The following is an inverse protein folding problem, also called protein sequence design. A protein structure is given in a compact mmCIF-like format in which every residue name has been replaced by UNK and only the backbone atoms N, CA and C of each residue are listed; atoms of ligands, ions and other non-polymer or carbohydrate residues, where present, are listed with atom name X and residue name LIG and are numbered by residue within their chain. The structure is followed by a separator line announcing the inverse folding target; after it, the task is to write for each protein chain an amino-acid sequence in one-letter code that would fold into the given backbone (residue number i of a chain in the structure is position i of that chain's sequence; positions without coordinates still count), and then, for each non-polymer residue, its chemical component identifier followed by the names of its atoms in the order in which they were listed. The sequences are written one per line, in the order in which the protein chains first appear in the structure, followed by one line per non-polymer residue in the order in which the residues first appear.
data_IF_260241706847
#
_entry.id   IF_260241706847
#
_cell.length_a   1.000
_cell.length_b   1.000
_cell.length_c   1.000
_cell.angle_alpha   90.00
_cell.angle_beta   90.00
_cell.angle_gamma   90.00
#
_symmetry.space_group_name_H-M   'P 1'
#
loop_
_entity.id
_entity.type
_entity.pdbx_description
1 polymer ?
#
# COMPACT_ATOMS: atom_id res chain seq x y z
N UNK A 1 -19.21 -2.22 -8.97
CA UNK A 1 -18.11 -3.21 -8.43
C UNK A 1 -18.15 -2.16 -6.87
N UNK A 2 -18.15 -2.91 -5.98
CA UNK A 2 -17.70 -2.44 -4.20
C UNK A 2 -15.92 -2.21 -4.18
N UNK A 3 -15.40 -1.36 -3.70
CA UNK A 3 -13.91 -1.29 -3.71
C UNK A 3 -13.51 -0.47 -2.06
N UNK A 4 -13.19 -1.56 -1.58
CA UNK A 4 -11.85 -0.83 -0.42
C UNK A 4 -11.05 -0.40 -0.79
N UNK A 5 -10.78 0.76 -0.15
CA UNK A 5 -9.88 1.39 0.11
C UNK A 5 -8.99 1.68 1.20
N UNK A 6 -7.91 1.05 1.55
CA UNK A 6 -7.35 1.34 2.78
C UNK A 6 -6.37 1.94 3.61
N UNK A 7 -6.17 2.54 4.45
CA UNK A 7 -5.45 3.53 4.98
C UNK A 7 -5.19 3.43 6.35
N UNK A 8 -3.80 3.39 6.59
CA UNK A 8 -3.33 3.23 8.33
C UNK A 8 -2.55 4.69 8.37
N UNK A 9 -3.68 5.40 9.10
CA UNK A 9 -3.16 6.52 9.94
C UNK A 9 -3.20 6.83 11.43
N UNK A 10 -2.49 6.52 12.05
CA UNK A 10 -1.91 6.18 13.65
C UNK A 10 -0.87 7.38 13.98
N UNK A 11 -0.78 7.70 15.46
CA UNK A 11 -0.16 8.67 15.43
C UNK A 11 -0.22 10.21 14.84
N UNK A 12 0.64 11.18 14.56
CA UNK A 12 1.10 12.21 13.65
C UNK A 12 0.63 11.73 12.54
N UNK A 13 0.59 10.83 11.87
CA UNK A 13 0.28 10.71 10.43
C UNK A 13 -1.34 11.15 9.63
N UNK A 14 -2.51 10.79 11.39
CA UNK A 14 -3.61 11.21 10.98
C UNK A 14 -3.58 12.81 10.39
N UNK A 15 -2.89 13.56 10.27
CA UNK A 15 -2.76 14.88 9.72
C UNK A 15 -2.61 14.90 8.34
N UNK A 16 -2.86 13.85 7.80
CA UNK A 16 -2.48 13.15 6.35
C UNK A 16 -3.64 12.90 5.40
N UNK A 17 -4.71 12.58 6.63
CA UNK A 17 -5.65 11.30 6.17
C UNK A 17 -7.21 12.45 5.39
N UNK A 18 -7.44 13.57 6.08
CA UNK A 18 -8.62 14.19 5.19
C UNK A 18 -7.92 14.92 3.97
N UNK A 19 -6.60 15.21 3.89
CA UNK A 19 -6.13 15.70 2.76
C UNK A 19 -6.05 14.10 1.38
N UNK A 20 -5.98 13.06 1.96
CA UNK A 20 -5.89 11.89 1.35
C UNK A 20 -7.87 11.52 0.75
N UNK A 21 -8.50 11.71 2.02
CA UNK A 21 -9.87 11.36 1.84
C UNK A 21 -10.42 12.27 0.86
N UNK A 22 -9.97 13.47 0.50
CA UNK A 22 -10.81 14.51 -0.07
C UNK A 22 -10.11 14.60 -1.63
N UNK A 23 -9.23 14.57 -1.59
CA UNK A 23 -8.17 13.94 -2.94
C UNK A 23 -8.44 12.60 -3.58
N UNK A 24 -8.87 11.72 -2.63
CA UNK A 24 -9.75 10.41 -2.87
C UNK A 24 -11.03 10.36 -3.81
N UNK A 25 -12.06 11.46 -3.07
CA UNK A 25 -13.67 12.04 -2.83
C UNK A 25 -13.16 12.30 -4.41
N UNK A 26 -12.36 13.26 -5.04
CA UNK A 26 -12.09 13.59 -6.66
C UNK A 26 -11.87 12.85 -8.02
N UNK A 27 -11.03 11.80 -7.28
CA UNK A 27 -10.61 11.04 -8.35
C UNK A 27 -10.25 10.03 -8.66
N UNK A 28 -10.85 9.17 -7.06
CA UNK A 28 -10.39 7.80 -7.36
C UNK A 28 -11.31 6.93 -7.43
N UNK A 29 -12.00 6.10 -8.30
CA UNK A 29 -13.11 5.46 -8.71
C UNK A 29 -14.28 6.07 -8.98
N UNK A 30 -14.56 7.32 -8.82
CA UNK A 30 -15.64 8.10 -8.96
C UNK A 30 -16.86 7.46 -9.43
N UNK A 31 -16.83 6.28 -10.43
CA UNK A 31 -18.19 5.32 -10.59
C UNK A 31 -18.08 4.27 -9.58
N UNK A 32 -17.69 4.00 -9.03
CA UNK A 32 -17.36 2.67 -7.99
C UNK A 32 -18.17 2.96 -6.90
N UNK A 33 -18.77 1.90 -6.17
CA UNK A 33 -19.14 2.10 -4.48
C UNK A 33 -17.93 1.72 -3.59
N UNK A 34 -17.35 2.78 -3.45
CA UNK A 34 -16.22 3.12 -2.47
C UNK A 34 -16.12 3.31 -1.27
N UNK A 35 -15.83 2.42 -0.33
CA UNK A 35 -15.60 2.19 1.06
C UNK A 35 -14.11 2.70 1.76
N UNK A 36 -14.28 3.64 2.30
CA UNK A 36 -12.88 4.13 3.45
C UNK A 36 -12.96 3.12 4.45
N UNK A 37 -11.36 2.20 4.23
CA UNK A 37 -11.18 1.50 5.51
C UNK A 37 -10.37 2.28 6.17
N UNK A 38 -10.43 2.79 7.61
CA UNK A 38 -9.32 3.67 8.17
C UNK A 38 -9.04 3.06 9.38
N UNK A 39 -8.11 2.59 9.49
CA UNK A 39 -6.93 1.93 10.59
C UNK A 39 -6.15 3.31 11.47
N UNK A 40 -6.97 3.24 12.89
CA UNK A 40 -6.37 4.57 13.30
C UNK A 40 -6.69 4.55 14.89
N UNK A 41 -5.52 4.92 15.80
CA UNK A 41 -5.32 4.91 17.23
C UNK A 41 -6.78 6.12 17.64
N UNK A 42 -7.13 6.86 16.87
CA UNK A 42 -7.57 7.87 17.50
C UNK A 42 -9.27 8.17 17.07
N UNK A 43 -9.74 8.89 17.73
CA UNK A 43 -11.17 9.27 17.55
C UNK A 43 -11.20 10.15 16.08
N UNK A 44 -11.76 10.21 15.30
CA UNK A 44 -11.55 11.11 13.84
C UNK A 44 -12.97 11.48 13.29
N UNK A 45 -13.53 12.55 13.05
CA UNK A 45 -14.53 12.86 11.97
C UNK A 45 -13.46 13.54 10.56
N UNK A 46 -14.05 12.56 9.77
CA UNK A 46 -13.51 12.53 8.77
C UNK A 46 -14.98 13.32 7.67
N UNK A 47 -14.93 14.33 6.71
CA UNK A 47 -15.65 14.70 5.47
C UNK A 47 -15.33 14.27 4.19
N UNK A 48 -16.61 13.43 4.25
CA UNK A 48 -17.05 12.90 2.60
C UNK A 48 -18.16 12.27 2.95
N UNK A 49 -18.41 11.99 1.27
CA UNK A 49 -19.54 11.63 0.81
C UNK A 49 -20.02 10.04 0.58
N UNK A 50 -18.90 9.17 0.37
CA UNK A 50 -18.45 7.94 0.81
C UNK A 50 -18.61 7.02 2.07
N UNK A 51 -19.01 6.19 1.73
CA UNK A 51 -19.09 4.93 3.14
C UNK A 51 -17.49 5.09 3.51
N UNK A 52 -18.02 4.94 5.46
CA UNK A 52 -16.12 4.90 6.44
C UNK A 52 -16.79 3.78 6.88
N UNK A 53 -15.13 2.95 7.01
CA UNK A 53 -15.37 2.26 8.31
C UNK A 53 -14.30 1.90 8.66
N UNK A 54 -14.26 2.66 10.39
CA UNK A 54 -13.15 3.16 11.14
C UNK A 54 -13.00 2.26 11.87
N UNK A 55 -11.89 1.41 12.27
CA UNK A 55 -10.97 0.66 12.76
C UNK A 55 -10.37 0.54 13.92
N UNK A 56 -10.58 0.44 14.87
CA UNK A 56 -9.43 0.76 16.22
C UNK A 56 -8.42 -0.13 15.76
N UNK A 57 -7.11 0.39 15.64
CA UNK A 57 -5.57 -0.43 15.65
C UNK A 57 -4.66 0.24 16.51
N UNK A 58 -3.82 0.19 17.54
CA UNK A 58 -2.88 0.12 18.01
C UNK A 58 -1.77 1.10 17.24
N UNK A 59 -1.22 1.39 17.91
CA UNK A 59 -0.21 2.72 17.33
C UNK A 59 1.27 1.93 17.49
N UNK A 60 2.17 2.36 16.91
CA UNK A 60 3.79 1.01 17.09
C UNK A 60 4.46 2.50 15.44
N UNK A 61 5.34 2.36 16.51
CA UNK A 61 6.77 3.11 16.20
C UNK A 61 6.66 2.44 15.00
N UNK A 62 7.73 3.20 14.37
CA UNK A 62 8.52 2.98 12.89
C UNK A 62 9.53 1.75 13.34
N UNK A 63 9.78 0.76 12.41
CA UNK A 63 9.20 0.35 11.23
C UNK A 63 8.02 -0.90 11.74
N UNK A 64 7.57 -0.77 13.37
CA UNK A 64 6.70 -2.04 13.46
C UNK A 64 5.03 -1.64 12.87
N UNK A 65 4.89 -0.51 12.53
CA UNK A 65 3.32 -0.01 11.94
C UNK A 65 3.92 -0.81 10.28
N UNK A 66 5.00 -0.30 9.81
CA UNK A 66 4.83 -0.88 8.32
C UNK A 66 5.08 -2.05 8.20
N UNK A 67 5.73 -2.99 9.08
CA UNK A 67 6.07 -4.37 9.27
C UNK A 67 4.68 -4.89 9.57
N UNK A 68 3.87 -4.16 9.96
CA UNK A 68 2.51 -4.88 11.01
C UNK A 68 1.24 -4.46 9.89
N UNK A 69 1.54 -3.79 8.75
CA UNK A 69 0.06 -3.60 7.60
C UNK A 69 -0.41 -5.52 7.32
N UNK A 70 0.25 -5.89 6.85
CA UNK A 70 -0.69 -7.02 6.26
C UNK A 70 -1.26 -8.12 7.74
N UNK A 71 -1.22 -7.75 8.67
CA UNK A 71 -1.33 -8.45 9.45
C UNK A 71 -2.84 -7.93 9.98
N UNK A 72 -3.01 -6.43 10.25
CA UNK A 72 -3.90 -5.82 10.13
C UNK A 72 -4.98 -6.14 9.03
N UNK A 73 -4.70 -6.17 8.29
CA UNK A 73 -5.93 -6.97 6.79
C UNK A 73 -6.31 -8.15 6.85
N UNK A 74 -5.09 -8.92 7.37
CA UNK A 74 -5.75 -10.22 7.95
C UNK A 74 -6.45 -10.40 9.09
N UNK A 75 -6.40 -9.38 9.40
CA UNK A 75 -7.52 -9.88 11.18
C UNK A 75 -9.01 -9.11 10.68
N UNK A 76 -8.81 -8.35 9.98
CA UNK A 76 -9.78 -7.45 9.26
C UNK A 76 -10.62 -8.39 8.08
N UNK A 77 -10.26 -9.52 8.00
CA UNK A 77 -10.64 -10.55 6.56
C UNK A 77 -12.30 -10.49 6.43
N UNK A 78 -13.08 -11.06 7.31
CA UNK A 78 -14.26 -11.07 7.24
C UNK A 78 -15.03 -9.62 6.82
N UNK A 79 -14.72 -8.66 6.94
CA UNK A 79 -15.25 -6.94 6.58
C UNK A 79 -14.48 -6.88 5.40
N UNK A 80 -12.92 -7.33 4.82
CA UNK A 80 -12.53 -6.81 3.81
C UNK A 80 -12.84 -7.19 3.00
N UNK A 81 -13.20 -8.88 2.86
CA UNK A 81 -13.93 -9.66 1.62
C UNK A 81 -15.26 -9.52 1.51
N UNK A 82 -15.99 -8.55 1.89
CA UNK A 82 -17.38 -7.97 1.29
C UNK A 82 -17.09 -7.44 0.09
N UNK A 83 -15.51 -6.71 -0.30
CA UNK A 83 -15.27 -6.28 -1.02
C UNK A 83 -15.08 -6.90 -2.37
N UNK A 84 -15.28 -6.36 -3.66
CA UNK A 84 -14.89 -6.97 -4.98
C UNK A 84 -13.37 -6.59 -5.32
N UNK A 85 -13.01 -5.55 -4.75
CA UNK A 85 -11.68 -4.92 -5.02
C UNK A 85 -10.86 -3.93 -3.66
N UNK A 86 -9.62 -4.61 -3.47
CA UNK A 86 -9.12 -3.60 -2.44
C UNK A 86 -7.67 -2.89 -2.81
N UNK A 87 -7.89 -1.93 -2.15
CA UNK A 87 -6.31 -0.95 -2.80
C UNK A 87 -6.35 -1.11 -1.49
N UNK A 88 -4.86 -0.46 -1.54
CA UNK A 88 -4.01 -0.11 -0.15
C UNK A 88 -3.13 1.49 -0.63
N UNK A 89 -3.18 2.90 0.20
CA UNK A 89 -2.52 3.69 -0.45
C UNK A 89 -1.94 4.19 1.32
N UNK A 90 -0.81 4.65 1.24
CA UNK A 90 -0.25 5.39 2.19
C UNK A 90 -0.92 7.11 2.92
N UNK A 91 -0.79 6.45 3.95
CA UNK A 91 -2.08 7.84 3.82
C UNK A 91 -1.10 9.25 3.83
N UNK A 92 0.09 9.30 3.41
CA UNK A 92 1.17 10.36 2.85
C UNK A 92 0.94 10.48 1.45
N UNK A 93 -0.30 10.09 1.26
CA UNK A 93 -0.37 10.30 -0.29
C UNK A 93 -1.24 11.08 -0.96
N UNK A 94 -1.55 11.60 -2.04
CA UNK A 94 -2.85 12.46 -2.80
C UNK A 94 -2.75 12.52 -4.05
N UNK A 95 -4.19 12.20 -4.43
CA UNK A 95 -4.67 11.95 -5.99
C UNK A 95 -4.70 13.57 -6.20
N UNK A 96 -3.88 13.43 -7.51
CA UNK A 96 -4.45 14.49 -8.42
C UNK A 96 -4.54 14.98 -9.65
N UNK A 97 -5.49 13.38 -9.76
CA UNK A 97 -6.09 13.32 -11.48
C UNK A 97 -6.68 12.04 -11.28
N UNK A 98 -7.67 11.78 -12.31
CA UNK A 98 -8.34 10.57 -12.60
C UNK A 98 -7.51 9.47 -12.51
N UNK A 99 -8.38 8.16 -11.27
CA UNK A 99 -7.87 6.94 -11.04
C UNK A 99 -9.01 6.35 -11.32
N UNK A 100 -9.56 5.78 -12.62
CA UNK A 100 -10.66 4.78 -13.16
C UNK A 100 -10.21 3.46 -12.82
N UNK A 101 -10.70 2.75 -13.67
CA UNK A 101 -11.21 1.42 -14.02
C UNK A 101 -9.80 0.02 -14.70
N UNK A 102 -8.88 1.72 -15.00
CA UNK A 102 -7.31 0.81 -15.26
C UNK A 102 -6.32 0.28 -14.50
N UNK A 103 -7.30 0.41 -13.10
CA UNK A 103 -6.65 -0.35 -12.07
C UNK A 103 -7.19 -1.80 -11.62
N UNK A 104 -8.43 -1.73 -12.69
CA UNK A 104 -9.01 -3.00 -12.07
C UNK A 104 -8.83 -4.67 -12.58
N UNK A 105 -7.78 -4.99 -11.88
CA UNK A 105 -7.54 -6.57 -12.27
C UNK A 105 -6.80 -7.01 -10.72
N UNK A 106 -6.90 -8.37 -10.36
CA UNK A 106 -6.17 -9.39 -9.69
C UNK A 106 -5.29 -8.89 -8.84
N UNK A 107 -4.04 -8.69 -9.20
CA UNK A 107 -2.85 -8.33 -8.40
C UNK A 107 -2.38 -7.15 -9.27
N UNK A 108 -2.20 -5.89 -8.23
CA UNK A 108 -2.50 -4.50 -8.99
C UNK A 108 -0.59 -3.74 -8.28
N UNK A 109 0.53 -3.62 -8.82
CA UNK A 109 1.25 -3.00 -8.00
C UNK A 109 1.90 -1.42 -9.29
N UNK A 110 2.13 -0.89 -8.53
CA UNK A 110 2.83 0.53 -8.90
C UNK A 110 4.59 0.35 -9.15
N UNK A 111 4.95 0.70 -10.33
CA UNK A 111 6.39 0.69 -10.52
C UNK A 111 6.98 1.77 -9.36
N UNK A 112 8.22 1.55 -8.56
CA UNK A 112 8.87 2.25 -7.81
C UNK A 112 9.69 3.22 -8.30
N UNK A 113 9.23 5.10 -8.14
CA UNK A 113 9.81 6.13 -9.00
C UNK A 113 11.65 6.05 -8.55
N UNK A 114 11.73 5.61 -7.98
CA UNK A 114 13.19 5.76 -7.86
C UNK A 114 14.11 4.84 -8.98
N UNK A 115 13.31 3.45 -9.14
CA UNK A 115 13.76 2.73 -9.86
C UNK A 115 13.46 2.46 -11.64
N UNK A 116 12.51 3.06 -11.74
CA UNK A 116 11.57 3.48 -13.29
C UNK A 116 11.93 1.51 -13.63
N UNK A 117 11.22 0.82 -13.22
CA UNK A 117 11.12 -0.72 -13.74
C UNK A 117 12.52 -1.41 -13.44
N UNK A 118 13.65 -1.10 -12.87
CA UNK A 118 14.75 -1.65 -12.85
C UNK A 118 14.39 -2.38 -11.47
N UNK A 119 15.39 -3.52 -11.60
CA UNK A 119 15.71 -4.06 -10.12
C UNK A 119 15.97 -3.40 -8.75
N UNK A 120 16.10 -2.26 -8.91
CA UNK A 120 16.04 -1.54 -7.44
C UNK A 120 17.09 -2.25 -6.46
N UNK A 121 16.38 -2.03 -4.95
CA UNK A 121 17.17 -2.92 -4.28
C UNK A 121 16.67 -4.21 -2.94
N UNK A 122 16.49 -5.47 -3.86
CA UNK A 122 15.95 -6.47 -3.35
C UNK A 122 16.92 -6.49 -1.62
N UNK A 123 15.82 -7.39 -0.82
CA UNK A 123 16.52 -8.16 0.35
C UNK A 123 17.28 -9.11 -0.44
N UNK A 124 18.82 -9.07 0.00
CA UNK A 124 20.07 -9.65 -0.07
C UNK A 124 20.57 -10.93 0.67
N UNK A 125 19.78 -11.35 1.75
CA UNK A 125 20.41 -12.23 3.16
C UNK A 125 19.41 -13.06 2.94
N UNK A 126 20.24 -14.79 2.48
CA UNK A 126 19.01 -15.70 1.90
C UNK A 126 18.74 -16.14 3.13
N UNK A 127 18.91 -15.75 4.38
CA UNK A 127 17.77 -16.31 5.52
C UNK A 127 16.62 -15.19 6.03
N UNK A 128 16.93 -14.15 4.59
CA UNK A 128 15.25 -13.55 4.88
C UNK A 128 14.50 -14.51 4.08
N UNK A 129 12.86 -14.60 4.73
CA UNK A 129 11.98 -14.63 3.44
C UNK A 129 11.23 -14.00 2.45
N UNK A 130 11.64 -13.10 2.43
CA UNK A 130 12.19 -11.51 1.34
C UNK A 130 13.03 -11.76 0.43
N UNK A 131 13.81 -12.52 0.39
CA UNK A 131 15.64 -12.79 -0.27
C UNK A 131 14.98 -13.07 -1.51
N UNK A 132 15.64 -12.60 -2.67
CA UNK A 132 15.67 -12.60 -4.12
C UNK A 132 16.86 -12.79 -4.34
N UNK A 133 17.40 -13.90 -5.23
CA UNK A 133 18.44 -13.52 -5.98
C UNK A 133 18.75 -13.61 -6.87
N UNK A 134 20.01 -12.96 -7.32
CA UNK A 134 20.80 -11.99 -7.63
C UNK A 134 20.54 -12.57 -9.92
N UNK A 135 20.34 -13.59 -9.88
CA UNK A 135 19.39 -13.82 -11.29
C UNK A 135 18.28 -14.23 -11.30
N UNK A 136 17.27 -13.56 -10.21
CA UNK A 136 15.59 -13.71 -10.31
C UNK A 136 15.44 -13.20 -11.39
N UNK A 137 14.81 -12.66 -12.26
CA UNK A 137 14.22 -11.50 -13.03
C UNK A 137 12.99 -11.03 -12.07
N UNK A 138 13.31 -9.49 -11.88
CA UNK A 138 12.29 -8.60 -11.18
C UNK A 138 12.54 -7.27 -11.43
N UNK A 139 11.43 -6.35 -11.44
CA UNK A 139 10.82 -5.27 -11.59
C UNK A 139 10.70 -5.10 -10.02
N UNK A 140 11.17 -3.69 -9.54
CA UNK A 140 10.70 -2.91 -7.95
C UNK A 140 10.15 -2.36 -7.74
N UNK A 141 8.82 -2.61 -6.95
CA UNK A 141 7.31 -1.87 -6.94
C UNK A 141 7.27 -1.20 -5.27
N UNK A 142 6.79 -0.60 -5.43
CA UNK A 142 6.67 0.53 -4.53
C UNK A 142 5.35 -0.14 -3.48
N UNK A 143 5.52 0.07 -2.15
CA UNK A 143 4.63 -0.53 -1.17
C UNK A 143 3.44 0.30 -1.27
N UNK A 144 3.56 1.96 -1.15
CA UNK A 144 2.89 2.82 -1.39
C UNK A 144 1.27 2.76 -1.51
N UNK A 145 1.26 2.24 -3.06
CA UNK A 145 -0.25 1.85 -3.69
C UNK A 145 -0.17 0.60 -4.37
N UNK A 146 -1.06 -0.12 -3.89
CA UNK A 146 -1.12 -1.28 -4.47
C UNK A 146 -2.39 -2.43 -4.14
N UNK A 147 -2.64 -3.19 -4.93
CA UNK A 147 -4.36 -3.83 -4.71
C UNK A 147 -4.82 -4.83 -5.64
N UNK A 148 -5.88 -5.03 -6.07
CA UNK A 148 -6.35 -5.89 -6.97
C UNK A 148 -8.10 -6.84 -6.35
N UNK A 149 -8.14 -7.89 -7.09
CA UNK A 149 -9.47 -8.67 -6.34
C UNK A 149 -9.43 -8.79 -4.73
N UNK A 150 -10.20 -8.82 -4.17
CA UNK A 150 -10.04 -9.03 -2.85
C UNK A 150 -9.78 -10.21 -2.65
N UNK A 151 -10.17 -11.00 -2.74
CA UNK A 151 -9.54 -12.61 -2.80
C UNK A 151 -7.92 -12.61 -3.02
N UNK A 152 -6.96 -12.22 -3.85
CA UNK A 152 -6.17 -11.94 -4.49
C UNK A 152 -5.05 -10.82 -3.20
N UNK A 153 -5.41 -9.88 -2.84
CA UNK A 153 -5.45 -9.10 -1.96
C UNK A 153 -5.15 -9.80 -0.40
N UNK A 154 -5.87 -10.13 -0.06
CA UNK A 154 -6.04 -11.25 1.18
C UNK A 154 -5.52 -12.46 1.41
N UNK A 155 -5.10 -13.15 0.09
CA UNK A 155 -4.49 -14.81 -0.21
C UNK A 155 -2.95 -13.62 -0.03
N UNK A 156 -2.90 -12.63 -0.85
CA UNK A 156 -1.30 -12.24 -0.91
C UNK A 156 -1.11 -11.31 0.71
N UNK A 157 -2.01 -10.79 1.28
CA UNK A 157 -1.90 -10.20 2.84
C UNK A 157 -1.71 -11.53 3.85
N UNK A 158 -2.19 -12.53 3.35
CA UNK A 158 -2.23 -13.62 4.69
C UNK A 158 0.06 -14.07 4.33
N UNK A 159 0.05 -14.26 3.27
CA UNK A 159 1.19 -15.11 2.96
C UNK A 159 2.42 -14.06 3.52
N UNK A 160 2.29 -12.57 3.38
CA UNK A 160 3.22 -11.32 3.91
C UNK A 160 2.96 -11.71 4.97
N UNK A 161 2.49 -11.30 5.90
CA UNK A 161 2.07 -11.34 7.34
C UNK A 161 3.11 -12.67 7.93
N UNK A 162 2.34 -13.75 7.43
CA UNK A 162 3.73 -15.25 7.42
C UNK A 162 4.63 -14.88 7.79
N UNK A 163 5.24 -14.36 6.56
CA UNK A 163 6.62 -14.07 6.16
C UNK A 163 7.17 -13.44 6.70
N UNK A 164 6.80 -12.57 7.08
CA UNK A 164 7.42 -11.14 7.94
C UNK A 164 7.20 -11.73 9.45
N UNK A 165 6.11 -12.48 10.05
CA UNK A 165 6.07 -12.80 11.06
C UNK A 165 7.74 -14.19 11.44
N UNK A 166 7.73 -15.04 10.28
CA UNK A 166 8.57 -15.93 10.33
C UNK A 166 10.39 -15.36 9.93
N UNK A 167 10.42 -14.13 9.46
CA UNK A 167 11.65 -13.13 9.76
C UNK A 167 11.89 -12.79 11.05
N UNK A 168 10.89 -11.97 11.77
CA UNK A 168 11.40 -11.37 13.08
C UNK A 168 11.25 -12.23 14.02
N UNK A 169 10.70 -13.58 14.06
CA UNK A 169 11.09 -14.65 15.01
C UNK A 169 12.34 -15.45 14.79
N UNK A 170 13.13 -15.01 13.79
CA UNK A 170 14.38 -15.09 13.64
C UNK A 170 15.53 -13.95 13.98
N UNK A 171 14.79 -12.20 14.44
CA UNK A 171 15.40 -11.29 14.35
C UNK A 171 15.43 -10.86 13.25
N UNK A 172 15.25 -10.98 12.17
CA UNK A 172 15.84 -10.32 10.49
C UNK A 172 14.19 -9.72 10.09
N UNK A 173 14.86 -8.21 10.05
CA UNK A 173 14.30 -7.39 9.55
C UNK A 173 14.62 -7.27 8.25
N UNK A 174 13.82 -7.16 6.82
CA UNK A 174 13.69 -6.97 5.42
C UNK A 174 14.55 -5.61 5.22
N UNK A 175 15.19 -5.10 4.21
CA UNK A 175 15.89 -3.96 4.29
C UNK A 175 14.99 -2.77 4.01
N UNK A 176 14.11 -3.07 3.18
CA UNK A 176 12.59 -2.15 3.12
C UNK A 176 11.31 -3.01 3.72
N UNK A 177 11.51 -3.40 4.99
CA UNK A 177 10.58 -3.74 5.61
C UNK A 177 9.46 -4.74 4.89
N UNK A 178 8.01 -4.56 5.01
CA UNK A 178 7.15 -5.38 3.92
C UNK A 178 7.27 -4.81 2.71
N UNK A 179 7.68 -3.95 2.00
CA UNK A 179 7.72 -3.69 0.85
C UNK A 179 8.68 -4.67 0.05
N UNK A 180 10.02 -5.05 0.83
CA UNK A 180 10.83 -6.28 0.60
C UNK A 180 9.88 -7.73 0.09
N UNK A 181 9.40 -7.79 1.21
CA UNK A 181 8.30 -8.99 1.27
C UNK A 181 7.30 -8.81 -0.01
N UNK A 182 6.44 -7.70 -0.44
CA UNK A 182 5.72 -7.68 -1.30
C UNK A 182 6.60 -7.60 -2.74
N UNK A 183 7.71 -7.45 -2.86
CA UNK A 183 8.32 -7.47 -4.06
C UNK A 183 9.25 -9.15 -4.20
N UNK A 184 9.30 -9.73 -3.36
CA UNK A 184 9.42 -11.19 -3.16
C UNK A 184 8.16 -11.91 -3.44
N UNK A 185 6.97 -10.95 -3.33
CA UNK A 185 5.60 -12.18 -3.28
C UNK A 185 5.07 -11.99 -4.60
N UNK A 186 5.79 -10.99 -5.40
CA UNK A 186 5.29 -10.35 -7.02
C UNK A 186 6.76 -11.26 -7.65
N UNK A 187 7.85 -11.67 -7.62
CA UNK A 187 8.58 -12.58 -7.96
C UNK A 187 7.69 -14.12 -8.44
N UNK A 188 7.30 -14.67 -7.04
CA UNK A 188 6.56 -15.93 -7.09
C UNK A 188 5.04 -15.67 -7.67
N UNK A 189 4.51 -14.58 -7.64
CA UNK A 189 3.22 -14.54 -8.30
C UNK A 189 3.26 -13.23 -8.83
N UNK A 190 3.51 -13.22 -10.13
CA UNK A 190 3.65 -12.41 -10.90
C UNK A 190 2.22 -11.44 -11.19
N UNK A 191 2.94 -9.52 -11.10
CA UNK A 191 1.20 -9.07 -11.13
C UNK A 191 0.71 -9.32 -12.38
N UNK A 192 -0.91 -9.24 -12.39
CA UNK A 192 -1.75 -9.09 -13.90
C UNK A 192 -1.69 -7.23 -14.00
N UNK A 193 -1.84 -6.39 -13.19
CA UNK A 193 -1.52 -5.26 -13.53
C UNK A 193 -0.52 -4.21 -13.37
N UNK A 194 0.47 -3.95 -13.85
CA UNK A 194 1.38 -2.91 -13.23
C UNK A 194 1.52 -1.82 -13.51
N UNK A 195 1.47 -0.77 -12.69
CA UNK A 195 0.73 0.66 -13.16
C UNK A 195 2.60 1.51 -12.94
N UNK A 196 2.16 2.29 -13.85
CA UNK A 196 3.80 3.23 -13.50
C UNK A 196 4.08 4.31 -12.60
N UNK A 197 5.14 5.12 -12.65
CA UNK A 197 5.21 5.93 -11.72
C UNK A 197 4.17 7.09 -11.42
N UNK A 198 3.89 7.00 -12.08
CA UNK A 198 2.46 8.46 -12.32
C UNK A 198 1.41 8.16 -10.94
N UNK A 199 1.45 6.67 -10.52
CA UNK A 199 0.85 6.48 -9.45
C UNK A 199 1.61 6.46 -7.70
N UNK A 200 2.79 6.40 -8.09
CA UNK A 200 3.81 7.09 -6.92
C UNK A 200 4.47 7.92 -7.07
N UNK A 201 4.27 9.11 -7.92
CA UNK A 201 5.20 10.26 -8.45
C UNK A 201 5.45 11.02 -7.07
N UNK A 202 7.40 11.40 -7.02
CA UNK A 202 7.39 12.36 -5.46
C UNK A 202 6.95 13.65 -5.86
N UNK A 203 6.40 14.24 -5.17
CA UNK A 203 5.50 15.58 -4.76
C UNK A 203 6.31 16.31 -5.91
N UNK A 204 7.42 16.53 -6.09
CA UNK A 204 8.12 18.15 -6.62
C UNK A 204 8.60 17.16 -7.98
N UNK A 205 8.57 16.22 -8.57
CA UNK A 205 9.03 15.31 -9.53
C UNK A 205 7.26 15.74 -10.65
N UNK A 206 7.74 15.01 -11.89
CA UNK A 206 7.03 15.62 -12.95
C UNK A 206 7.42 14.74 -14.70
N UNK A 207 7.19 13.85 -13.70
CA UNK A 207 7.36 12.00 -14.66
C UNK A 207 6.49 12.59 -16.41
N UNK A 208 7.35 12.20 -17.24
CA UNK A 208 6.37 12.26 -18.78
C UNK A 208 5.24 11.44 -18.11
N UNK A 209 5.09 10.52 -18.18
CA UNK A 209 3.56 9.13 -17.70
C UNK A 209 2.65 10.40 -16.67
N UNK A 210 2.82 11.91 -16.63
CA UNK A 210 1.65 12.29 -16.07
C UNK A 210 2.11 12.47 -14.16
N UNK A 211 1.18 12.80 -13.78
CA UNK A 211 0.54 12.20 -11.95
C UNK A 211 -0.60 12.11 -12.07
N UNK A 212 -0.78 11.13 -10.98
CA UNK A 212 -2.27 10.52 -10.59
C UNK A 212 -1.92 10.29 -8.92
N UNK A 213 -1.52 10.26 -8.38
CA UNK A 213 -0.75 9.79 -7.00
C UNK A 213 0.43 10.11 -6.40
N UNK A 214 0.65 11.04 -6.22
CA UNK A 214 1.34 11.86 -5.07
C UNK A 214 2.34 11.03 -4.00
N UNK A 215 3.29 10.83 -3.91
CA UNK A 215 3.99 10.81 -2.10
C UNK A 215 4.79 11.90 -1.66
N UNK A 216 4.04 12.54 -0.75
CA UNK A 216 4.08 13.94 -0.24
C UNK A 216 5.69 13.94 0.50
N UNK A 217 6.02 15.34 0.11
CA UNK A 217 7.41 15.26 0.97
C UNK A 217 7.08 15.35 2.31
N UNK A 218 7.89 14.87 3.38
CA UNK A 218 7.04 15.29 4.83
C UNK A 218 8.89 15.26 5.63
N UNK A 219 9.02 15.90 6.60
CA UNK A 219 10.07 16.00 7.55
C UNK A 219 10.02 14.20 8.05
N UNK A 220 10.48 13.30 8.28
CA UNK A 220 10.20 12.24 8.73
C UNK A 220 10.57 12.14 10.86
N UNK A 221 11.45 13.21 11.00
CA UNK A 221 11.79 13.53 12.17
C UNK A 221 10.20 14.27 13.14
N UNK A 222 9.57 15.08 12.41
CA UNK A 222 8.36 15.44 12.77
C UNK A 222 6.97 14.95 12.93
N UNK A 223 7.25 13.61 11.90
CA UNK A 223 5.65 12.46 12.04
C UNK A 223 6.10 11.51 11.95
N UNK A 224 7.56 11.06 12.49
CA UNK A 224 7.47 9.63 13.42
C UNK A 224 7.96 9.51 15.14
#
# INVERSE_FOLDING_TARGET
MKIGLLIIATNKYIQFLQPLISSADNFFLNNQDVTYYIFTDRDIQIETSRKLCIINTEHKDWPWMTLGRYKIFTENYKELSKMDYIYYCDVDMKFVSDVGNEIISDRVVTIHPGFLGGRGTPEHRIESTAYIAPDENMTYYAGGFNGGSSEKFLEMSTILAERINQDLSRNIIAIWHDESHLNRYMVDNPPTKILDNSYCCIENEYPECGRKLLALIKKHNEVR
#
